data_IF_052433674466
#
_entry.id   IF_052433674466
#
_cell.length_a   1.000
_cell.length_b   1.000
_cell.length_c   1.000
_cell.angle_alpha   90.00
_cell.angle_beta   90.00
_cell.angle_gamma   90.00
#
_symmetry.space_group_name_H-M   'P 1'
#
loop_
_entity.id
_entity.type
_entity.pdbx_description
1 polymer ?
#
# COMPACT_ATOMS: atom_id res chain seq x y z
N UNK A 1 -8.32 16.95 13.29
CA UNK A 1 -7.04 16.02 13.88
C UNK A 1 -7.54 14.70 13.44
N UNK A 2 -6.90 14.09 12.81
CA UNK A 2 -7.33 12.87 12.53
C UNK A 2 -7.31 11.71 14.12
N UNK A 3 -7.81 10.66 14.16
CA UNK A 3 -7.91 9.59 15.70
C UNK A 3 -6.42 8.76 15.55
N UNK A 4 -6.02 8.36 16.66
CA UNK A 4 -4.84 7.57 16.55
C UNK A 4 -5.15 6.40 15.75
N UNK A 5 -6.15 5.64 15.74
CA UNK A 5 -6.51 4.28 14.66
C UNK A 5 -6.02 4.87 13.27
N UNK A 6 -6.40 5.92 12.58
CA UNK A 6 -6.50 6.94 11.74
C UNK A 6 -4.52 6.90 11.20
N UNK A 7 -4.04 7.39 12.22
CA UNK A 7 -2.33 7.83 12.38
C UNK A 7 -1.88 6.05 12.20
N UNK A 8 -2.21 4.55 13.50
CA UNK A 8 -1.88 3.91 12.89
C UNK A 8 -1.94 2.59 11.65
N UNK A 9 -3.10 3.06 11.08
CA UNK A 9 -4.04 2.71 9.87
C UNK A 9 -2.81 3.06 8.93
N UNK A 10 -1.88 4.28 8.74
CA UNK A 10 -1.71 5.02 7.71
C UNK A 10 0.26 4.42 7.98
N UNK A 11 0.41 4.66 8.56
CA UNK A 11 1.53 4.19 9.43
C UNK A 11 1.92 2.36 8.80
N UNK A 12 0.80 1.78 8.77
CA UNK A 12 1.12 0.56 8.78
C UNK A 12 1.21 0.49 7.37
N UNK A 13 0.92 0.65 6.92
CA UNK A 13 0.51 0.91 5.14
C UNK A 13 1.50 1.46 4.60
N UNK A 14 1.92 2.48 5.21
CA UNK A 14 3.24 3.27 4.46
C UNK A 14 4.05 2.32 5.08
N UNK A 15 4.04 1.60 5.46
CA UNK A 15 5.65 0.63 6.22
C UNK A 15 5.58 -0.69 5.26
N UNK A 16 4.18 -1.33 5.19
CA UNK A 16 3.99 -2.07 3.97
C UNK A 16 4.24 -2.10 2.64
N UNK A 17 3.81 -0.35 1.82
CA UNK A 17 4.19 -0.26 0.86
C UNK A 17 5.59 -0.18 0.60
N UNK A 18 6.68 0.51 1.52
CA UNK A 18 8.02 0.86 1.66
C UNK A 18 8.51 -0.25 1.15
N UNK A 19 7.98 -1.32 1.37
CA UNK A 19 9.40 -3.07 1.04
C UNK A 19 9.11 -2.83 -0.58
N UNK A 20 8.17 -3.15 -1.07
CA UNK A 20 8.13 -3.00 -2.90
C UNK A 20 8.14 -1.63 -3.45
N UNK A 21 8.34 -0.62 -2.28
CA UNK A 21 8.76 0.58 -2.72
C UNK A 21 10.75 0.85 -2.50
N UNK A 22 11.20 0.08 -1.55
CA UNK A 22 13.02 -0.03 -1.91
C UNK A 22 13.71 -1.08 -2.06
N UNK A 23 12.64 -2.77 -1.86
CA UNK A 23 13.42 -3.66 -3.05
C UNK A 23 13.74 -3.60 -4.26
N UNK A 24 12.78 -3.17 -5.06
CA UNK A 24 13.38 -2.47 -6.97
C UNK A 24 13.88 -1.84 -7.09
N UNK A 25 14.33 -0.63 -6.37
CA UNK A 25 15.19 0.37 -6.68
C UNK A 25 16.79 -0.52 -6.31
N UNK A 26 16.70 -1.31 -4.95
CA UNK A 26 18.28 -1.62 -4.63
C UNK A 26 18.40 -2.96 -5.22
N UNK A 27 17.40 -3.94 -5.69
CA UNK A 27 17.88 -5.19 -6.69
C UNK A 27 16.45 -5.84 -7.52
N UNK A 28 16.42 -4.71 -8.37
CA UNK A 28 15.40 -4.96 -9.30
C UNK A 28 14.72 -6.43 -9.66
N UNK A 29 16.55 -7.17 -9.65
CA UNK A 29 16.14 -9.14 -10.20
C UNK A 29 15.70 -9.59 -8.76
N UNK A 30 16.63 -9.59 -7.91
CA UNK A 30 16.37 -10.12 -6.33
C UNK A 30 14.79 -9.85 -6.38
N UNK A 31 13.80 -8.44 -6.21
CA UNK A 31 12.13 -8.53 -6.25
C UNK A 31 11.97 -8.91 -7.23
N UNK A 32 12.19 -9.07 -8.56
CA UNK A 32 11.54 -9.80 -9.74
C UNK A 32 11.09 -11.58 -9.32
N UNK A 33 12.37 -12.11 -8.72
CA UNK A 33 12.53 -13.28 -8.75
C UNK A 33 11.90 -14.10 -7.15
N UNK A 34 12.34 -13.05 -6.17
CA UNK A 34 11.85 -13.40 -4.74
C UNK A 34 11.27 -13.06 -4.11
N UNK A 35 10.38 -11.76 -4.76
CA UNK A 35 8.80 -11.09 -3.96
C UNK A 35 8.33 -12.91 -3.64
N UNK A 36 7.58 -12.40 -2.35
CA UNK A 36 7.47 -11.66 -1.32
C UNK A 36 8.69 -12.09 0.18
N UNK A 37 9.58 -12.51 -0.70
CA UNK A 37 10.68 -13.34 0.51
C UNK A 37 10.33 -14.62 0.99
N UNK A 38 9.02 -14.90 1.18
CA UNK A 38 8.98 -16.45 1.93
C UNK A 38 8.22 -17.14 0.88
N UNK A 39 7.77 -17.03 -0.26
CA UNK A 39 7.16 -17.41 -1.56
C UNK A 39 7.95 -16.60 -2.18
N UNK A 40 8.57 -17.60 -3.21
CA UNK A 40 9.08 -17.33 -4.83
C UNK A 40 8.30 -16.85 -5.81
N UNK A 41 8.49 -16.16 -6.83
CA UNK A 41 8.31 -15.98 -8.59
C UNK A 41 6.57 -15.14 -8.46
N UNK A 42 6.24 -14.16 -7.13
CA UNK A 42 4.98 -13.62 -7.43
C UNK A 42 4.82 -12.37 -8.41
N UNK A 43 6.01 -11.85 -8.60
CA UNK A 43 6.58 -10.59 -9.47
C UNK A 43 7.01 -11.85 -10.76
N UNK A 44 7.87 -12.97 -10.80
CA UNK A 44 7.88 -13.02 -12.20
C UNK A 44 6.80 -14.23 -13.01
N UNK A 45 6.10 -14.71 -12.11
CA UNK A 45 4.54 -15.26 -13.01
C UNK A 45 4.08 -14.63 -13.89
N UNK A 46 4.11 -13.23 -14.10
CA UNK A 46 3.23 -12.32 -14.49
C UNK A 46 3.91 -11.38 -15.77
N UNK A 47 5.09 -12.11 -16.30
CA UNK A 47 5.52 -11.93 -17.40
C UNK A 47 7.04 -11.39 -17.72
N UNK A 48 7.71 -11.26 -18.48
CA UNK A 48 9.39 -10.86 -18.47
C UNK A 48 10.26 -9.81 -18.19
N UNK A 49 11.28 -10.39 -17.76
CA UNK A 49 11.78 -8.83 -16.64
C UNK A 49 11.93 -7.78 -18.00
N UNK A 50 11.12 -6.72 -16.80
CA UNK A 50 11.52 -5.09 -17.45
C UNK A 50 11.86 -4.79 -16.22
N UNK A 51 13.61 -3.87 -16.37
CA UNK A 51 14.24 -3.30 -14.94
C UNK A 51 13.64 -1.97 -15.07
N UNK A 52 13.46 -1.26 -16.35
CA UNK A 52 12.51 -0.01 -16.06
C UNK A 52 11.04 0.05 -15.12
N UNK A 53 10.34 -0.68 -15.74
CA UNK A 53 8.75 -1.05 -15.28
C UNK A 53 9.12 -1.45 -13.74
N UNK A 54 9.98 -2.58 -13.02
CA UNK A 54 10.19 -3.18 -12.17
C UNK A 54 10.67 -1.87 -11.03
N UNK A 55 11.61 -0.98 -11.88
CA UNK A 55 12.22 0.09 -10.69
C UNK A 55 11.22 1.25 -11.00
N UNK A 56 10.11 1.74 -11.63
CA UNK A 56 9.61 2.28 -11.59
C UNK A 56 8.37 2.13 -10.56
N UNK A 57 7.87 0.79 -10.69
CA UNK A 57 7.05 0.43 -9.64
C UNK A 57 7.61 0.81 -8.07
N UNK A 58 8.78 0.33 -7.98
CA UNK A 58 9.44 1.24 -6.84
C UNK A 58 9.30 2.06 -6.27
N UNK A 59 9.58 3.00 -7.38
CA UNK A 59 9.53 4.21 -7.29
C UNK A 59 8.19 4.89 -6.87
N UNK A 60 7.25 4.42 -7.39
CA UNK A 60 6.02 4.83 -6.98
C UNK A 60 5.38 4.17 -5.84
N UNK A 61 5.49 2.76 -5.35
CA UNK A 61 5.53 2.30 -4.21
C UNK A 61 6.00 3.27 -2.91
N UNK A 62 7.41 3.73 -3.28
CA UNK A 62 8.19 4.43 -2.36
C UNK A 62 7.23 5.85 -1.80
N UNK A 63 6.83 6.33 -2.71
CA UNK A 63 6.21 7.80 -3.24
C UNK A 63 4.89 7.41 -2.32
N UNK A 64 3.96 6.36 -2.19
CA UNK A 64 3.41 6.71 -1.75
C UNK A 64 3.28 6.10 0.07
N UNK A 65 3.97 4.87 -0.07
CA UNK A 65 4.98 5.15 1.12
C UNK A 65 5.21 6.17 2.31
N UNK A 66 6.12 7.05 1.59
CA UNK A 66 6.26 8.59 2.30
C UNK A 66 5.38 9.10 2.15
N UNK A 67 4.10 9.20 1.23
CA UNK A 67 2.94 9.97 1.64
C UNK A 67 1.93 9.46 2.80
N UNK A 68 1.95 8.13 3.06
CA UNK A 68 1.12 7.77 3.90
C UNK A 68 1.81 8.10 5.30
N UNK A 69 2.89 7.67 5.82
CA UNK A 69 4.11 8.02 6.42
C UNK A 69 3.73 9.73 7.08
N UNK A 70 3.91 10.51 5.90
CA UNK A 70 3.56 11.65 5.99
C UNK A 70 2.64 12.30 6.51
N UNK A 71 1.19 11.76 6.10
CA UNK A 71 0.11 11.73 6.51
C UNK A 71 -0.46 11.70 8.06
N UNK A 72 0.58 10.59 8.57
CA UNK A 72 0.15 9.95 9.94
C UNK A 72 0.87 10.93 10.70
N UNK A 73 2.33 12.03 9.90
CA UNK A 73 2.81 12.46 11.13
C UNK A 73 2.20 14.05 10.56
N UNK A 74 1.66 14.15 9.81
CA UNK A 74 1.02 15.98 9.75
C UNK A 74 0.12 15.52 10.63
N UNK A 75 -1.26 14.22 10.59
CA UNK A 75 -2.02 14.18 12.03
C UNK A 75 -3.32 15.12 11.09
N UNK A 76 -3.77 15.33 9.88
CA UNK A 76 -4.68 16.22 9.63
C UNK A 76 -5.75 15.24 9.07
N UNK A 77 -6.93 15.36 9.36
CA UNK A 77 -8.37 14.01 8.44
C UNK A 77 -8.08 14.51 6.99
N UNK A 78 -8.00 15.66 6.44
CA UNK A 78 -7.74 16.29 5.32
C UNK A 78 -6.78 15.87 4.40
N UNK A 79 -5.42 15.44 4.85
CA UNK A 79 -4.32 14.38 4.56
C UNK A 79 -4.15 13.11 4.59
N UNK A 80 -4.90 12.54 5.61
CA UNK A 80 -5.03 11.12 5.89
C UNK A 80 -6.15 11.02 4.94
N UNK A 81 -7.41 11.62 4.47
CA UNK A 81 -8.11 10.93 3.37
C UNK A 81 -7.68 11.41 2.09
N UNK A 82 -6.45 12.24 1.73
CA UNK A 82 -5.96 12.21 0.40
C UNK A 82 -5.14 10.98 0.14
N UNK A 83 -3.89 11.04 1.20
CA UNK A 83 -3.10 9.56 1.17
C UNK A 83 -4.46 8.39 1.07
N UNK A 84 -5.52 7.99 1.99
CA UNK A 84 -6.09 7.30 1.36
C UNK A 84 -6.61 6.97 -0.11
N UNK A 85 -7.14 8.29 -0.75
CA UNK A 85 -7.72 8.03 -1.83
C UNK A 85 -6.82 8.01 -3.02
N UNK A 86 -5.46 8.02 -2.77
CA UNK A 86 -4.05 7.82 -3.73
C UNK A 86 -3.93 6.42 -3.33
N UNK A 87 -4.01 5.65 -2.23
CA UNK A 87 -3.69 4.45 -2.29
C UNK A 87 -4.69 3.09 -2.69
N UNK A 88 -6.04 4.03 -2.92
CA UNK A 88 -7.04 3.19 -3.82
C UNK A 88 -7.08 3.12 -4.89
N UNK A 89 -6.36 4.61 -5.26
CA UNK A 89 -6.42 4.53 -6.87
C UNK A 89 -5.36 3.34 -7.60
N UNK A 90 -4.34 3.34 -6.25
CA UNK A 90 -2.91 2.73 -6.67
C UNK A 90 -3.28 1.01 -6.57
N UNK A 91 -3.91 0.64 -5.86
CA UNK A 91 -4.59 -0.57 -5.09
C UNK A 91 -5.67 -1.01 -5.75
N UNK A 92 -6.74 -0.63 -6.49
CA UNK A 92 -7.96 -1.25 -6.57
C UNK A 92 -7.79 -1.35 -8.11
N UNK A 93 -7.08 -0.97 -9.18
CA UNK A 93 -6.87 -1.52 -10.32
C UNK A 93 -5.73 -2.65 -10.45
N UNK A 94 -4.84 -2.93 -9.71
CA UNK A 94 -3.76 -3.94 -9.50
C UNK A 94 -4.48 -4.78 -8.56
N UNK A 95 -5.66 -5.03 -7.82
CA UNK A 95 -6.36 -6.19 -7.25
C UNK A 95 -7.51 -7.01 -7.96
N UNK A 96 -7.87 -5.71 -9.09
CA UNK A 96 -8.92 -6.09 -10.00
C UNK A 96 -8.18 -7.02 -11.25
N UNK A 97 -6.71 -6.43 -11.52
CA UNK A 97 -6.08 -7.61 -12.27
C UNK A 97 -6.15 -8.69 -11.66
N UNK A 98 -5.54 -9.02 -10.40
CA UNK A 98 -5.04 -10.14 -9.57
C UNK A 98 -6.82 -10.90 -10.09
N UNK A 99 -7.79 -10.56 -9.47
CA UNK A 99 -8.76 -11.29 -9.94
C UNK A 99 -9.38 -12.16 -10.81
N UNK A 100 -8.63 -11.36 -12.27
CA UNK A 100 -8.56 -12.33 -13.41
C UNK A 100 -7.18 -12.87 -13.83
N UNK A 101 -6.22 -12.66 -13.18
CA UNK A 101 -4.66 -13.69 -13.06
C UNK A 101 -4.03 -14.71 -12.39
N UNK A 102 -4.76 -15.00 -11.73
CA UNK A 102 -4.60 -16.25 -10.66
C UNK A 102 -3.88 -17.48 -11.27
N UNK A 103 -4.45 -17.66 -11.99
CA UNK A 103 -5.00 -19.43 -12.80
C UNK A 103 -3.52 -19.87 -12.59
N UNK A 104 -2.22 -19.00 -12.78
CA UNK A 104 -0.71 -19.37 -13.06
C UNK A 104 -0.04 -19.81 -11.59
N UNK A 105 -1.39 -19.00 -10.62
CA UNK A 105 -0.10 -19.16 -9.30
C UNK A 105 -1.21 -20.45 -8.53
N UNK A 106 -0.10 -20.92 -7.43
CA UNK A 106 -0.35 -22.26 -6.74
C UNK A 106 -1.86 -21.48 -5.66
N UNK A 107 -2.53 -23.05 -4.90
CA UNK A 107 -3.57 -22.42 -4.41
C UNK A 107 -3.65 -21.21 -3.36
N UNK A 108 -2.06 -21.69 -2.02
CA UNK A 108 -1.69 -21.07 -1.72
C UNK A 108 -1.23 -19.83 -1.52
N UNK A 109 -0.36 -19.06 -2.70
CA UNK A 109 -0.12 -17.68 -3.26
C UNK A 109 -1.43 -17.15 -3.72
N UNK A 110 -2.43 -17.79 -4.23
CA UNK A 110 -3.72 -16.93 -4.73
C UNK A 110 -4.44 -16.11 -3.68
N UNK A 111 -4.47 -17.24 -2.71
CA UNK A 111 -4.92 -16.40 -1.28
C UNK A 111 -4.36 -15.85 -0.62
N UNK A 112 -3.35 -15.48 -0.93
CA UNK A 112 -2.31 -14.81 0.01
C UNK A 112 -2.19 -13.17 -1.01
N UNK A 113 -2.23 -13.55 -2.17
CA UNK A 113 -2.01 -12.61 -3.38
C UNK A 113 -3.39 -11.74 -2.97
N UNK A 114 -4.33 -12.51 -3.29
CA UNK A 114 -5.69 -11.84 -3.07
C UNK A 114 -6.08 -11.23 -1.07
N UNK A 115 -5.50 -11.77 -0.33
CA UNK A 115 -5.81 -11.24 1.12
C UNK A 115 -4.99 -10.23 1.17
N UNK A 116 -3.75 -10.09 0.61
CA UNK A 116 -2.75 -8.75 0.50
C UNK A 116 -3.97 -7.33 0.12
N UNK A 117 -3.95 -7.52 -0.86
CA UNK A 117 -4.53 -6.97 -1.82
C UNK A 117 -5.40 -6.39 -1.69
N UNK A 118 -6.60 -7.30 -0.91
CA UNK A 118 -7.81 -6.30 -0.29
C UNK A 118 -7.13 -6.15 0.79
N UNK A 119 -6.54 -6.15 1.89
CA UNK A 119 -5.88 -5.33 2.63
C UNK A 119 -5.32 -4.15 2.21
N UNK A 120 -4.97 -3.67 1.17
CA UNK A 120 -4.32 -2.69 0.25
C UNK A 120 -5.54 -1.84 -0.05
N UNK A 121 -6.95 -2.55 0.09
CA UNK A 121 -7.91 -1.66 -0.21
C UNK A 121 -8.61 -1.58 1.15
N UNK A 122 -9.00 -2.42 2.15
CA UNK A 122 -10.02 -1.88 3.23
C UNK A 122 -9.60 -1.35 4.29
N UNK A 123 -7.74 -0.98 4.43
CA UNK A 123 -7.43 -0.49 5.24
C UNK A 123 -7.48 1.16 4.81
N UNK A 124 -7.19 1.73 3.96
CA UNK A 124 -7.02 3.01 3.77
C UNK A 124 -8.91 3.24 3.32
N UNK A 125 -9.18 2.57 2.96
CA UNK A 125 -10.94 3.03 2.53
C UNK A 125 -11.22 3.08 4.16
N UNK A 126 -10.98 2.15 5.25
CA UNK A 126 -11.64 2.75 6.38
C UNK A 126 -11.11 3.54 7.45
N UNK A 127 -9.48 4.04 6.73
CA UNK A 127 -8.99 5.14 7.14
C UNK A 127 -9.61 6.69 6.88
N UNK A 128 -10.29 6.25 4.99
CA UNK A 128 -10.96 7.64 4.47
C UNK A 128 -11.96 8.02 5.44
N UNK A 129 -12.82 6.42 5.58
CA UNK A 129 -14.29 6.51 6.14
C UNK A 129 -14.40 7.11 7.18
N UNK A 130 -13.31 7.14 8.42
CA UNK A 130 -12.52 7.29 10.14
C UNK A 130 -13.13 8.89 10.03
N UNK A 131 -14.14 9.19 11.27
CA UNK A 131 -14.25 10.52 11.31
C UNK A 131 -13.34 11.00 12.06
N UNK A 132 -12.87 12.88 12.00
CA UNK A 132 -11.83 13.23 12.28
C UNK A 132 -12.62 13.75 14.14
N UNK A 133 -11.68 13.94 14.83
CA UNK A 133 -11.65 14.30 15.94
C UNK A 133 -11.86 16.08 16.05
N UNK A 134 -13.00 16.52 16.43
CA UNK A 134 -12.86 17.94 17.25
C UNK A 134 -12.04 18.15 17.95
N UNK A 135 -11.14 19.10 18.01
CA UNK A 135 -10.48 19.70 18.61
C UNK A 135 -11.24 20.85 19.56
N UNK A 136 -12.09 20.50 20.89
CA UNK A 136 -12.59 21.50 22.03
C UNK A 136 -11.78 22.49 22.00
N UNK A 137 -11.92 23.51 21.46
CA UNK A 137 -11.50 24.64 22.32
C UNK A 137 -11.54 24.87 23.63
N UNK A 138 -10.70 25.05 24.14
CA UNK A 138 -10.62 25.69 25.94
C UNK A 138 -11.37 26.24 25.77
N UNK A 139 -12.80 26.51 26.61
CA UNK A 139 -13.76 27.07 27.33
C UNK A 139 -12.68 28.87 27.43
N UNK A 140 -13.21 29.86 26.97
CA UNK A 140 -12.88 31.03 27.88
C UNK A 140 -13.41 31.47 28.82
N UNK A 141 -12.88 31.73 29.96
CA UNK A 141 -13.04 31.93 31.22
C UNK A 141 -13.93 33.26 30.98
#
# INVERSE_FOLDING_TARGET
MQRTLTRVLLLLLGVFEGVPGLWPLITPTGFYQDFPGFRQGWVSMDGPFNEHLIRDFGGLNLALAATLIGAAVIGTTAVARLASVATLLFALPHFVYHLGHLSHFGQLDQILIIATLAASLVLPAVALLLPGRRVSSPATP
#
